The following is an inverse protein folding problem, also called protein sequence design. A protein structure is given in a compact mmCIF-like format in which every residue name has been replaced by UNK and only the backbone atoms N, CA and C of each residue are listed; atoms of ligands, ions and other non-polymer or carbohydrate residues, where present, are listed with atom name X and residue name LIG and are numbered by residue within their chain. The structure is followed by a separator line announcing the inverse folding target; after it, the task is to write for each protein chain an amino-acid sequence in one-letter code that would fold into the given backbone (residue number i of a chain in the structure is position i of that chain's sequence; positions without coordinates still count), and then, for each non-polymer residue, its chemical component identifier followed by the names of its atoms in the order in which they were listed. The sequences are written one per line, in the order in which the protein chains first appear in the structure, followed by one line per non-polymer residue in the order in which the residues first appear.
data_IF_877444956471
#
_entry.id   IF_877444956471
#
_cell.length_a   1.000
_cell.length_b   1.000
_cell.length_c   1.000
_cell.angle_alpha   90.00
_cell.angle_beta   90.00
_cell.angle_gamma   90.00
#
_symmetry.space_group_name_H-M   'P 1'
#
loop_
_entity.id
_entity.type
_entity.pdbx_description
1 polymer ?
#
# COMPACT_ATOMS: atom_id res chain seq x y z
N UNK A 1 15.81 1.35 38.74
CA UNK A 1 14.92 1.42 38.36
C UNK A 1 15.13 0.49 37.05
N UNK A 2 14.92 -0.92 36.79
CA UNK A 2 14.73 -0.55 35.16
C UNK A 2 14.09 0.06 34.12
N UNK A 3 14.76 0.36 33.13
CA UNK A 3 13.65 1.45 32.25
C UNK A 3 12.42 0.77 31.72
N UNK A 4 11.40 1.22 31.60
CA UNK A 4 9.93 0.37 31.44
C UNK A 4 10.60 0.21 29.94
N UNK A 5 10.22 -1.21 29.27
CA UNK A 5 10.63 -1.72 28.23
C UNK A 5 9.70 -0.59 27.40
N UNK A 6 9.57 0.31 26.11
CA UNK A 6 9.06 1.17 25.43
C UNK A 6 8.06 -0.18 24.72
N UNK A 7 6.81 0.18 25.70
CA UNK A 7 5.94 -0.27 24.71
C UNK A 7 5.41 -0.01 23.86
N UNK A 8 5.14 -1.14 22.89
CA UNK A 8 4.66 -0.67 21.34
C UNK A 8 3.32 0.05 21.78
N UNK A 9 3.44 0.90 21.64
CA UNK A 9 1.64 2.24 22.11
C UNK A 9 1.25 1.25 21.22
N UNK A 10 -0.07 0.77 21.90
CA UNK A 10 -1.27 0.83 20.99
C UNK A 10 -1.18 2.12 20.24
N UNK A 11 -0.98 1.66 18.77
CA UNK A 11 -1.15 2.75 17.53
C UNK A 11 -2.80 2.90 17.20
N UNK A 12 -3.31 2.64 18.04
CA UNK A 12 -4.31 2.96 18.15
C UNK A 12 -4.74 4.42 18.42
N UNK A 13 -5.46 5.15 17.10
CA UNK A 13 -5.87 6.86 17.13
C UNK A 13 -5.58 7.21 18.00
N UNK A 14 -4.08 8.45 17.63
CA UNK A 14 -3.07 9.23 18.17
C UNK A 14 -2.24 9.17 18.51
N UNK A 15 -0.60 8.19 17.71
CA UNK A 15 0.10 8.32 17.66
C UNK A 15 1.05 9.27 16.43
N UNK A 16 1.87 10.40 16.47
CA UNK A 16 2.17 10.92 15.41
C UNK A 16 2.18 10.73 13.74
N UNK A 17 1.65 10.94 12.74
CA UNK A 17 2.38 10.47 11.74
C UNK A 17 3.81 10.61 11.08
N UNK A 18 4.26 9.09 11.02
CA UNK A 18 5.80 8.42 10.72
C UNK A 18 5.62 8.87 8.70
N UNK A 19 6.47 9.84 9.17
CA UNK A 19 6.78 10.04 7.83
C UNK A 19 8.12 8.55 6.94
N UNK A 20 7.80 8.66 5.70
CA UNK A 20 8.97 7.72 5.04
C UNK A 20 10.11 8.36 5.13
N UNK A 21 11.05 7.60 5.35
CA UNK A 21 12.83 7.62 5.73
C UNK A 21 13.11 8.07 4.08
N UNK A 22 14.24 8.42 4.13
CA UNK A 22 15.10 8.60 3.09
C UNK A 22 15.33 7.24 2.68
N UNK A 23 15.97 6.74 3.74
CA UNK A 23 16.35 4.95 3.96
C UNK A 23 15.57 4.15 3.05
N UNK A 24 14.25 4.33 3.44
CA UNK A 24 13.19 3.50 3.06
C UNK A 24 13.09 3.95 1.46
N UNK A 25 12.72 5.28 0.72
CA UNK A 25 12.76 5.24 -0.04
C UNK A 25 13.74 4.82 -0.98
N UNK A 26 15.27 4.58 -0.81
CA UNK A 26 16.07 4.08 -1.22
C UNK A 26 16.21 2.90 -1.25
N UNK A 27 16.17 2.03 -0.16
CA UNK A 27 15.29 0.73 -0.55
C UNK A 27 14.36 0.93 -1.31
N UNK A 28 13.42 0.69 -1.29
CA UNK A 28 12.77 0.47 -2.35
C UNK A 28 12.83 0.98 -3.65
N UNK A 29 13.83 1.47 -3.79
CA UNK A 29 14.49 2.01 -5.50
C UNK A 29 15.17 0.94 -5.70
N UNK A 30 15.76 -0.15 -4.43
CA UNK A 30 16.80 -1.00 -5.31
C UNK A 30 15.83 -2.25 -5.95
N UNK A 31 14.59 -2.44 -5.45
CA UNK A 31 13.42 -3.18 -6.03
C UNK A 31 13.03 -2.93 -7.18
N UNK A 32 13.17 -1.86 -7.79
CA UNK A 32 12.93 -0.82 -8.95
C UNK A 32 13.66 -1.53 -9.76
N UNK A 33 14.73 -1.09 -9.49
CA UNK A 33 16.02 -1.94 -10.10
C UNK A 33 16.03 -3.08 -11.02
N UNK A 34 15.61 -4.24 -9.94
CA UNK A 34 15.65 -5.48 -10.42
C UNK A 34 14.40 -5.84 -11.54
N UNK A 35 13.15 -5.55 -10.87
CA UNK A 35 12.24 -5.18 -11.84
C UNK A 35 12.13 -4.77 -13.04
N UNK A 36 13.02 -3.20 -13.15
CA UNK A 36 13.46 -3.01 -14.29
C UNK A 36 14.72 -3.79 -15.15
N UNK A 37 15.59 -4.53 -14.71
CA UNK A 37 16.07 -5.04 -15.32
C UNK A 37 15.82 -6.65 -15.67
N UNK A 38 14.61 -6.93 -15.28
CA UNK A 38 13.83 -8.16 -15.43
C UNK A 38 12.62 -7.98 -16.51
N UNK A 39 12.21 -6.84 -16.60
CA UNK A 39 11.80 -6.29 -17.93
C UNK A 39 12.39 -6.09 -18.94
N UNK A 40 13.45 -5.39 -18.97
CA UNK A 40 14.82 -4.97 -20.45
C UNK A 40 15.07 -6.69 -20.88
N UNK A 41 15.00 -7.36 -19.66
CA UNK A 41 15.40 -8.73 -20.29
C UNK A 41 14.59 -9.49 -21.19
N UNK A 42 12.83 -9.26 -21.38
CA UNK A 42 12.24 -9.68 -21.58
C UNK A 42 11.69 -9.05 -22.53
N UNK A 43 12.15 -7.74 -22.71
CA UNK A 43 11.37 -6.73 -23.43
C UNK A 43 11.58 -6.95 -25.32
N UNK A 44 12.09 -7.73 -25.57
CA UNK A 44 12.14 -8.16 -27.06
C UNK A 44 11.56 -9.38 -26.87
N UNK A 45 11.05 -10.75 -26.07
CA UNK A 45 10.86 -11.84 -25.89
C UNK A 45 9.16 -11.63 -25.65
N UNK A 46 7.91 -11.46 -26.66
CA UNK A 46 7.13 -11.85 -26.63
C UNK A 46 6.47 -13.25 -26.65
N UNK A 47 6.94 -14.76 -26.82
CA UNK A 47 6.52 -15.89 -26.28
C UNK A 47 5.80 -15.71 -24.86
N UNK A 48 5.21 -17.35 -24.62
CA UNK A 48 4.52 -17.61 -23.31
C UNK A 48 5.17 -18.11 -22.59
N UNK A 49 6.49 -18.94 -22.80
CA UNK A 49 7.52 -18.71 -21.81
C UNK A 49 8.49 -18.16 -21.60
N UNK A 50 8.37 -16.75 -22.23
CA UNK A 50 9.16 -15.16 -21.86
C UNK A 50 8.20 -14.66 -20.26
N UNK A 51 7.35 -15.19 -20.81
CA UNK A 51 6.26 -14.38 -20.12
C UNK A 51 6.02 -14.98 -19.18
N UNK A 52 6.02 -16.07 -18.97
CA UNK A 52 5.87 -17.13 -17.69
C UNK A 52 7.01 -16.85 -16.89
N UNK A 53 8.58 -16.99 -17.30
CA UNK A 53 9.27 -16.33 -16.77
C UNK A 53 9.70 -15.75 -15.90
N UNK A 54 9.07 -14.54 -16.76
CA UNK A 54 9.13 -12.93 -16.23
C UNK A 54 8.48 -12.80 -14.82
N UNK A 55 7.08 -13.83 -15.07
CA UNK A 55 5.44 -13.07 -13.94
C UNK A 55 6.46 -13.92 -12.83
N UNK A 56 6.72 -15.27 -13.15
CA UNK A 56 7.62 -16.10 -11.99
C UNK A 56 8.55 -15.07 -11.30
N UNK A 57 9.64 -14.70 -11.76
CA UNK A 57 10.66 -13.88 -10.85
C UNK A 57 10.16 -13.11 -10.86
N UNK A 58 9.08 -11.88 -11.19
CA UNK A 58 8.76 -10.98 -11.07
C UNK A 58 7.91 -11.17 -9.36
N UNK A 59 7.11 -12.37 -9.49
CA UNK A 59 6.14 -13.15 -8.33
C UNK A 59 6.78 -13.20 -6.77
N UNK A 60 8.24 -13.49 -7.44
CA UNK A 60 9.10 -14.46 -6.50
C UNK A 60 9.96 -12.48 -5.60
N UNK A 61 9.93 -11.61 -6.15
CA UNK A 61 10.84 -10.28 -5.98
C UNK A 61 9.64 -9.58 -5.50
N UNK A 62 8.36 -9.97 -6.11
CA UNK A 62 7.05 -8.48 -5.35
C UNK A 62 7.03 -9.62 -3.64
N UNK A 63 7.44 -11.41 -3.67
CA UNK A 63 7.23 -11.76 -2.44
C UNK A 63 8.45 -10.70 -0.99
N UNK A 64 9.24 -11.36 -1.54
CA UNK A 64 10.73 -10.57 -1.02
C UNK A 64 10.55 -9.17 -0.75
N UNK A 65 9.71 -8.39 -1.46
CA UNK A 65 8.79 -7.05 -1.05
C UNK A 65 7.95 -7.00 -0.27
N UNK A 66 7.26 -7.57 -0.25
CA UNK A 66 6.22 -7.51 0.82
C UNK A 66 7.11 -8.23 2.17
N UNK A 67 7.62 -9.14 2.54
CA UNK A 67 8.07 -9.88 3.39
C UNK A 67 8.78 -8.49 4.44
N UNK A 68 9.71 -7.60 3.57
CA UNK A 68 10.14 -6.76 4.07
C UNK A 68 9.38 -6.08 4.80
N UNK A 69 8.11 -5.33 3.49
CA UNK A 69 7.12 -4.16 3.97
C UNK A 69 6.66 -4.61 5.31
N UNK A 70 6.32 -5.73 5.74
CA UNK A 70 5.70 -6.50 6.73
C UNK A 70 6.43 -6.32 7.76
N UNK A 71 7.55 -6.55 7.62
CA UNK A 71 8.56 -6.11 8.65
C UNK A 71 8.83 -4.47 9.66
N UNK A 72 8.80 -3.88 8.27
CA UNK A 72 9.07 -2.40 8.45
C UNK A 72 7.75 -1.94 8.86
N UNK A 73 6.46 -2.21 8.59
CA UNK A 73 5.67 -2.17 9.16
C UNK A 73 5.17 -2.26 10.40
N UNK A 74 5.95 -3.12 11.08
CA UNK A 74 6.09 -3.53 12.31
C UNK A 74 6.57 -2.86 13.37
N UNK A 75 7.98 -3.23 13.01
CA UNK A 75 9.05 -2.93 13.39
C UNK A 75 9.79 -2.00 13.39
N UNK A 76 9.78 -1.27 12.25
CA UNK A 76 10.56 0.29 11.68
C UNK A 76 10.25 1.45 12.54
N UNK A 77 11.30 2.15 13.24
CA UNK A 77 11.55 2.61 14.38
C UNK A 77 12.61 3.85 13.63
N UNK A 78 13.12 3.92 12.43
CA UNK A 78 14.04 4.84 11.89
C UNK A 78 15.47 4.90 12.95
N UNK A 79 15.51 3.86 13.34
CA UNK A 79 17.25 3.54 14.07
C UNK A 79 18.15 3.02 13.09
N UNK A 80 19.13 3.64 13.41
CA UNK A 80 20.33 3.94 12.78
C UNK A 80 20.82 1.99 12.89
N UNK A 81 20.61 1.60 13.41
CA UNK A 81 21.57 -0.12 13.35
C UNK A 81 20.16 -0.90 12.90
N UNK A 82 18.64 -0.19 11.98
CA UNK A 82 18.08 -0.63 11.31
C UNK A 82 18.86 -0.70 10.13
N UNK A 83 19.06 0.70 9.61
CA UNK A 83 19.74 1.38 8.26
C UNK A 83 21.04 0.39 8.16
N UNK A 84 21.42 -0.02 9.23
CA UNK A 84 23.00 -0.89 9.11
C UNK A 84 22.41 -2.00 8.67
N UNK A 85 21.40 -2.33 9.22
CA UNK A 85 20.63 -4.01 8.95
C UNK A 85 20.27 -4.11 7.23
N UNK A 86 19.84 -2.48 6.76
CA UNK A 86 19.50 -2.96 5.62
C UNK A 86 20.06 -2.54 4.52
N UNK A 87 21.62 -1.83 4.39
CA UNK A 87 22.51 -2.27 3.32
C UNK A 87 23.17 -3.23 2.72
N UNK A 88 23.07 -4.49 4.08
CA UNK A 88 23.43 -5.92 3.49
C UNK A 88 22.39 -6.55 3.04
N UNK A 89 21.06 -5.92 2.89
CA UNK A 89 19.70 -6.23 2.32
C UNK A 89 19.65 -5.86 1.00
N UNK A 90 20.09 -5.00 0.71
CA UNK A 90 20.42 -4.38 -0.68
C UNK A 90 20.90 -4.75 -1.35
N UNK A 91 22.42 -5.06 -1.09
CA UNK A 91 23.79 -6.17 -1.15
C UNK A 91 22.73 -7.34 -2.18
N UNK A 92 22.12 -8.35 -1.26
CA UNK A 92 21.26 -8.90 -1.53
C UNK A 92 20.03 -8.71 -2.51
N UNK A 93 19.77 -7.76 -2.58
CA UNK A 93 19.06 -7.55 -3.62
C UNK A 93 19.45 -7.01 -5.58
N UNK A 94 20.86 -6.37 -4.71
CA UNK A 94 21.60 -5.94 -6.09
C UNK A 94 22.17 -7.20 -7.12
N UNK A 95 22.79 -8.42 -5.96
CA UNK A 95 22.77 -9.75 -6.49
C UNK A 95 21.60 -10.30 -7.42
N UNK A 96 20.34 -10.02 -6.54
CA UNK A 96 19.27 -10.75 -7.37
C UNK A 96 19.05 -10.12 -8.65
N UNK A 97 19.50 -9.24 -9.18
CA UNK A 97 19.31 -7.77 -10.03
C UNK A 97 20.21 -8.50 -10.74
N UNK A 98 21.57 -8.43 -10.46
CA UNK A 98 22.62 -8.99 -11.50
C UNK A 98 22.36 -10.83 -11.71
N UNK A 99 21.47 -11.61 -10.75
CA UNK A 99 20.90 -12.89 -11.59
C UNK A 99 20.01 -12.62 -12.72
N UNK A 100 19.53 -12.14 -12.76
CA UNK A 100 18.18 -11.63 -13.81
C UNK A 100 19.26 -11.43 -15.00
N UNK A 101 20.22 -10.66 -15.24
CA UNK A 101 20.95 -10.40 -16.35
C UNK A 101 20.93 -11.59 -17.62
N UNK A 102 21.44 -12.72 -17.22
CA UNK A 102 21.18 -13.64 -18.16
C UNK A 102 22.98 -14.22 -18.13
N UNK A 103 23.40 -13.44 -17.29
CA UNK A 103 24.83 -13.38 -16.67
C UNK A 103 25.23 -15.16 -16.33
N UNK A 104 26.39 -15.19 -16.28
CA UNK A 104 27.35 -16.69 -15.67
C UNK A 104 26.18 -17.25 -14.43
N UNK A 105 25.93 -18.19 -14.35
CA UNK A 105 25.56 -18.71 -13.46
C UNK A 105 24.28 -17.98 -12.40
N UNK A 106 23.60 -16.76 -13.40
CA UNK A 106 22.41 -15.97 -12.81
C UNK A 106 21.39 -16.63 -12.43
N UNK A 107 21.19 -17.70 -12.39
CA UNK A 107 20.09 -18.72 -11.35
C UNK A 107 20.75 -18.82 -9.89
N UNK A 108 21.36 -18.55 -10.20
CA UNK A 108 22.74 -19.16 -8.85
C UNK A 108 22.56 -17.99 -7.95
N UNK A 109 22.98 -17.01 -8.56
CA UNK A 109 22.99 -15.36 -8.16
C UNK A 109 21.72 -15.22 -7.30
N UNK A 110 20.74 -15.08 -8.43
CA UNK A 110 19.28 -15.11 -8.13
C UNK A 110 18.87 -15.39 -6.86
N UNK A 111 19.39 -17.13 -6.75
CA UNK A 111 18.57 -17.70 -5.68
C UNK A 111 19.64 -17.43 -4.25
N UNK A 112 21.04 -17.27 -4.34
CA UNK A 112 21.50 -16.64 -3.59
C UNK A 112 21.06 -15.59 -2.71
N UNK A 113 21.11 -13.84 -3.60
CA UNK A 113 20.39 -13.43 -3.49
C UNK A 113 19.02 -13.41 -2.30
N UNK A 114 18.37 -14.21 -2.78
CA UNK A 114 16.89 -14.54 -2.63
C UNK A 114 16.74 -14.81 -0.64
N UNK A 115 18.21 -16.12 -0.81
CA UNK A 115 18.72 -16.72 0.68
C UNK A 115 19.12 -15.59 1.69
N UNK A 116 20.19 -15.03 1.10
CA UNK A 116 20.57 -14.02 1.64
C UNK A 116 19.75 -12.62 2.19
N UNK A 117 18.64 -12.25 1.74
CA UNK A 117 17.64 -11.30 1.93
C UNK A 117 16.87 -12.32 2.82
N UNK A 118 16.54 -12.94 2.66
CA UNK A 118 15.42 -13.56 3.80
C UNK A 118 15.79 -14.14 5.08
N UNK A 119 17.26 -14.51 5.26
CA UNK A 119 17.95 -14.77 6.22
C UNK A 119 18.18 -13.42 6.99
N UNK A 120 18.24 -11.89 6.39
CA UNK A 120 18.54 -10.64 7.24
C UNK A 120 17.43 -10.11 7.42
N UNK A 121 16.03 -10.47 6.90
CA UNK A 121 14.77 -10.26 7.60
C UNK A 121 14.38 -10.79 8.39
N UNK A 122 14.51 -12.54 8.37
CA UNK A 122 14.10 -13.21 9.58
C UNK A 122 15.29 -12.85 10.63
N UNK A 123 16.46 -12.37 10.70
CA UNK A 123 17.21 -12.10 11.70
C UNK A 123 16.85 -10.43 12.37
N UNK A 124 15.92 -9.76 11.29
CA UNK A 124 15.55 -8.38 11.70
C UNK A 124 14.50 -8.77 12.41
N UNK A 125 13.57 -9.44 12.41
CA UNK A 125 12.72 -9.84 13.13
C UNK A 125 12.61 -11.07 14.20
N UNK A 126 14.01 -11.46 14.52
CA UNK A 126 13.97 -12.20 15.88
C UNK A 126 14.57 -11.22 16.71
N UNK A 127 15.34 -10.37 15.78
CA UNK A 127 16.33 -9.33 16.72
C UNK A 127 15.07 -7.88 17.41
N UNK A 128 14.26 -7.96 16.18
CA UNK A 128 13.36 -6.64 16.90
C UNK A 128 12.68 -7.22 17.87
N UNK A 129 11.66 -8.49 17.19
CA UNK A 129 11.04 -8.91 18.39
C UNK A 129 11.48 -9.40 20.12
N UNK A 130 12.59 -9.79 19.96
CA UNK A 130 13.00 -9.86 21.22
C UNK A 130 13.46 -8.60 21.81
N UNK A 131 13.83 -7.50 21.03
CA UNK A 131 13.95 -6.07 21.57
C UNK A 131 12.58 -5.21 22.58
N UNK A 132 11.35 -5.57 21.30
CA UNK A 132 10.25 -4.94 21.48
C UNK A 132 9.69 -6.02 22.75
N UNK A 133 10.00 -6.88 23.40
CA UNK A 133 9.53 -7.73 24.65
C UNK A 133 8.55 -8.60 24.16
N UNK A 134 8.40 -8.66 22.39
CA UNK A 134 6.97 -9.17 22.07
C UNK A 134 7.67 -10.84 21.31
N UNK A 135 8.32 -11.26 21.63
CA UNK A 135 9.25 -12.53 21.04
C UNK A 135 7.94 -13.67 20.79
N UNK A 136 6.64 -13.69 21.51
CA UNK A 136 5.57 -14.89 20.91
C UNK A 136 4.93 -14.86 19.47
N UNK A 137 4.94 -13.17 19.41
CA UNK A 137 4.08 -12.72 17.91
C UNK A 137 5.15 -12.72 17.14
N UNK A 138 6.44 -12.28 17.11
CA UNK A 138 7.53 -12.44 16.15
C UNK A 138 7.73 -13.39 15.72
N UNK A 139 8.06 -14.34 16.51
CA UNK A 139 9.47 -15.43 15.99
C UNK A 139 8.80 -16.36 15.42
N UNK A 140 7.31 -16.68 15.09
CA UNK A 140 7.11 -17.92 14.00
C UNK A 140 7.69 -17.25 12.80
N UNK A 141 7.61 -15.78 12.18
CA UNK A 141 7.85 -15.30 11.48
C UNK A 141 9.23 -15.31 11.18
N UNK A 142 10.00 -15.26 11.85
CA UNK A 142 11.27 -15.21 11.61
C UNK A 142 11.74 -16.71 11.43
N UNK A 143 11.51 -18.01 12.15
CA UNK A 143 11.29 -19.28 12.07
C UNK A 143 10.98 -19.59 10.65
N UNK A 144 9.68 -19.25 10.11
CA UNK A 144 9.24 -19.02 8.51
C UNK A 144 10.27 -18.95 7.50
N UNK A 145 11.00 -17.22 7.80
CA UNK A 145 11.35 -16.87 6.89
C UNK A 145 12.88 -17.44 6.60
N UNK A 146 13.04 -18.19 7.93
CA UNK A 146 15.00 -18.79 8.54
C UNK A 146 14.60 -19.78 7.48
N UNK A 147 13.11 -20.89 7.44
CA UNK A 147 13.19 -22.30 6.71
C UNK A 147 13.05 -21.75 5.46
N UNK A 148 12.52 -21.21 5.20
CA UNK A 148 12.11 -20.29 3.42
C UNK A 148 13.68 -20.43 2.63
N UNK A 149 14.69 -19.35 3.51
CA UNK A 149 15.89 -19.07 3.22
C UNK A 149 16.60 -20.82 3.01
N UNK A 150 16.35 -21.01 3.69
CA UNK A 150 17.20 -22.49 3.43
C UNK A 150 16.63 -23.55 2.26
N UNK A 151 15.03 -23.40 2.24
CA UNK A 151 14.91 -24.16 1.27
C UNK A 151 15.08 -23.72 -0.68
N UNK A 152 15.17 -21.99 -0.52
CA UNK A 152 15.45 -21.08 -1.11
C UNK A 152 17.18 -21.92 -1.69
N UNK A 153 18.06 -21.42 -0.23
CA UNK A 153 19.40 -22.34 -0.49
C UNK A 153 19.74 -23.94 -1.02
N UNK A 154 18.61 -24.47 -0.67
CA UNK A 154 18.97 -25.89 -1.49
C UNK A 154 18.51 -25.96 -3.12
N UNK A 155 17.65 -24.44 -3.65
CA UNK A 155 17.89 -24.94 -5.03
C UNK A 155 19.22 -24.30 -5.65
N UNK A 156 19.71 -24.04 -5.09
CA UNK A 156 21.56 -23.75 -5.64
C UNK A 156 21.39 -25.49 -6.14
N UNK A 157 21.51 -26.33 -5.57
CA UNK A 157 21.96 -27.64 -5.34
C UNK A 157 21.78 -28.50 -6.96
N UNK A 158 20.24 -28.32 -7.01
CA UNK A 158 19.16 -28.31 -8.24
C UNK A 158 19.81 -28.39 -9.39
N UNK A 159 19.73 -29.58 -10.25
CA UNK A 159 19.70 -29.36 -12.09
C UNK A 159 19.04 -27.92 -12.24
N UNK A 160 19.40 -27.91 -13.33
CA UNK A 160 18.47 -26.77 -14.35
C UNK A 160 16.85 -26.93 -14.21
N UNK A 161 16.96 -28.00 -14.99
CA UNK A 161 15.45 -28.84 -15.35
C UNK A 161 14.51 -29.13 -13.75
N UNK A 162 15.10 -28.88 -12.91
CA UNK A 162 14.69 -29.08 -11.18
C UNK A 162 14.75 -27.92 -10.60
N UNK A 163 14.94 -26.64 -11.01
CA UNK A 163 15.02 -25.47 -10.36
C UNK A 163 13.76 -24.96 -10.51
N UNK A 164 13.07 -25.06 -11.82
CA UNK A 164 11.69 -24.14 -12.61
C UNK A 164 10.47 -24.75 -11.45
N UNK A 165 10.38 -25.91 -11.04
CA UNK A 165 9.61 -26.49 -10.50
C UNK A 165 9.78 -26.46 -8.97
N UNK A 166 10.28 -26.08 -8.65
CA UNK A 166 10.99 -26.07 -7.01
C UNK A 166 10.88 -24.93 -7.16
N UNK A 167 11.03 -23.71 -7.77
CA UNK A 167 10.68 -22.39 -7.43
C UNK A 167 9.10 -21.84 -7.39
N UNK A 168 8.48 -22.61 -8.56
CA UNK A 168 6.78 -22.50 -8.07
C UNK A 168 6.45 -23.04 -7.44
N UNK A 169 6.61 -23.88 -6.59
CA UNK A 169 6.08 -25.08 -5.03
C UNK A 169 6.55 -23.86 -4.21
N UNK A 170 8.24 -23.32 -4.19
CA UNK A 170 8.23 -22.38 -2.99
C UNK A 170 7.63 -21.23 -3.04
N UNK A 171 7.17 -20.69 -4.17
CA UNK A 171 6.34 -19.44 -4.06
C UNK A 171 4.80 -19.56 -3.93
N UNK A 172 4.54 -21.00 -4.09
CA UNK A 172 2.99 -21.53 -3.77
C UNK A 172 3.10 -21.57 -2.04
N UNK A 173 4.23 -22.41 -1.50
CA UNK A 173 4.24 -21.96 -0.16
C UNK A 173 4.83 -21.28 0.19
N UNK A 174 4.84 -20.21 -0.08
CA UNK A 174 5.12 -18.58 0.47
C UNK A 174 4.11 -17.53 0.34
N UNK A 175 2.91 -18.48 -0.90
CA UNK A 175 1.66 -17.77 -0.88
C UNK A 175 0.79 -18.06 0.17
N UNK A 176 0.60 -20.00 1.28
CA UNK A 176 0.28 -20.41 1.94
C UNK A 176 0.75 -20.20 3.69
N UNK A 177 2.17 -19.54 3.41
CA UNK A 177 2.80 -19.21 4.91
C UNK A 177 1.49 -18.35 5.67
N UNK A 178 1.37 -17.07 5.08
CA UNK A 178 0.10 -15.90 5.83
C UNK A 178 -1.45 -16.39 5.81
N UNK A 179 -1.42 -17.17 5.49
CA UNK A 179 -2.72 -17.73 5.77
C UNK A 179 -2.76 -19.18 7.07
N UNK A 180 -1.32 -19.79 7.36
CA UNK A 180 -1.03 -20.76 8.52
C UNK A 180 -1.08 -19.92 9.87
N UNK A 181 -0.15 -18.37 9.58
CA UNK A 181 -0.24 -17.34 10.59
C UNK A 181 -1.35 -16.32 10.45
N UNK A 182 -2.25 -16.40 9.70
CA UNK A 182 -3.11 -15.25 9.74
C UNK A 182 -3.96 -15.13 11.09
N UNK A 183 -3.81 -16.14 11.70
CA UNK A 183 -4.89 -15.94 13.52
C UNK A 183 -3.67 -15.22 14.36
N UNK A 184 -1.89 -15.34 13.87
CA UNK A 184 -1.12 -14.76 14.79
C UNK A 184 -1.09 -12.97 14.33
N UNK A 185 -1.52 -12.77 13.02
CA UNK A 185 -1.32 -11.54 12.48
C UNK A 185 -2.26 -10.65 12.82
N UNK A 186 -3.57 -11.14 13.22
CA UNK A 186 -4.62 -10.19 14.18
C UNK A 186 -4.47 -9.49 15.27
N UNK A 187 -3.28 -10.45 16.04
CA UNK A 187 -2.71 -9.52 17.10
C UNK A 187 -1.36 -8.91 16.68
N UNK A 188 -1.42 -8.40 16.13
CA UNK A 188 -0.78 -7.06 15.01
C UNK A 188 -0.98 -6.95 14.03
N UNK A 189 -1.85 -6.05 13.42
CA UNK A 189 -2.27 -5.88 12.07
C UNK A 189 -1.27 -5.05 11.38
N UNK A 190 -1.18 -5.07 10.27
CA UNK A 190 -0.48 -4.07 9.24
C UNK A 190 -1.24 -3.01 9.08
N UNK A 191 -0.95 -1.52 9.39
CA UNK A 191 -1.91 -0.57 8.72
C UNK A 191 -2.09 0.15 7.50
N UNK A 192 -3.20 -0.15 7.41
CA UNK A 192 -3.43 0.45 6.04
C UNK A 192 -3.44 1.81 5.76
N UNK A 193 -2.64 2.69 6.67
CA UNK A 193 -3.13 3.77 6.45
C UNK A 193 -1.79 4.73 5.52
N UNK A 194 -1.23 3.47 5.49
CA UNK A 194 0.57 4.50 5.30
C UNK A 194 0.94 4.40 3.84
N UNK A 195 0.50 3.77 2.90
CA UNK A 195 0.25 3.46 1.20
C UNK A 195 0.51 4.72 0.88
N UNK A 196 -0.57 5.54 1.00
CA UNK A 196 -0.72 7.08 0.26
C UNK A 196 0.06 8.16 1.03
N UNK A 197 0.52 7.93 2.32
CA UNK A 197 1.62 8.77 2.97
C UNK A 197 2.58 8.65 2.43
N UNK A 198 3.18 6.90 2.14
CA UNK A 198 4.63 7.19 1.19
C UNK A 198 4.81 7.88 0.64
N UNK A 199 4.19 7.95 -0.67
CA UNK A 199 4.38 8.97 -1.55
C UNK A 199 3.86 10.29 -1.53
N UNK A 200 4.03 10.97 -0.35
CA UNK A 200 3.97 12.00 0.15
C UNK A 200 3.04 12.84 -0.08
N UNK A 201 1.65 12.68 -0.85
CA UNK A 201 0.70 13.20 -1.72
C UNK A 201 -0.42 13.95 -0.81
N UNK A 202 -0.76 13.66 0.30
CA UNK A 202 -1.45 14.29 2.26
C UNK A 202 -0.95 14.28 3.26
N UNK A 203 -1.42 14.86 4.24
CA UNK A 203 -1.07 14.49 5.50
C UNK A 203 -2.44 15.03 6.22
N UNK A 204 -2.46 14.66 7.86
CA UNK A 204 -3.47 14.50 8.45
C UNK A 204 -3.02 15.94 9.76
N UNK A 205 -3.49 16.80 10.06
CA UNK A 205 -3.33 17.83 10.89
C UNK A 205 -4.37 17.68 12.29
N UNK A 206 -4.19 17.14 13.51
CA UNK A 206 -4.36 17.48 14.91
C UNK A 206 -5.36 18.80 14.79
N UNK A 207 -4.80 20.07 14.17
CA UNK A 207 -5.38 21.25 14.46
C UNK A 207 -6.78 21.73 13.60
N UNK A 208 -6.52 20.68 12.21
CA UNK A 208 -7.76 20.96 11.71
C UNK A 208 -8.28 20.13 11.41
N UNK A 209 -8.59 18.80 12.52
CA UNK A 209 -9.41 17.80 12.52
C UNK A 209 -9.51 16.56 12.07
N UNK A 210 -9.60 16.00 12.55
CA UNK A 210 -9.34 13.96 12.42
C UNK A 210 -10.83 13.83 11.46
N UNK A 211 -9.80 13.06 10.03
CA UNK A 211 -10.26 12.87 8.53
C UNK A 211 -10.79 14.14 7.75
N UNK A 212 -9.92 14.96 7.71
CA UNK A 212 -9.71 16.15 7.00
C UNK A 212 -8.14 16.28 6.35
N UNK A 213 -8.30 15.45 5.08
CA UNK A 213 -6.76 15.56 4.58
C UNK A 213 -6.46 16.46 4.23
N UNK A 214 -5.28 17.16 4.14
CA UNK A 214 -4.88 17.98 4.00
C UNK A 214 -3.95 17.63 2.15
N UNK A 215 -3.99 18.19 1.52
CA UNK A 215 -3.34 17.46 0.02
C UNK A 215 -1.94 18.82 0.16
N UNK A 216 -0.65 18.13 -0.31
CA UNK A 216 0.78 18.40 -0.43
C UNK A 216 0.94 18.91 -1.81
N UNK A 217 2.11 19.28 -2.41
CA UNK A 217 2.29 20.31 -3.73
C UNK A 217 1.85 19.15 -4.82
N UNK A 218 2.32 17.78 -4.62
CA UNK A 218 2.81 17.15 -5.34
C UNK A 218 1.29 15.56 -5.35
N UNK A 219 0.84 15.51 -4.12
CA UNK A 219 -0.94 15.44 -4.56
C UNK A 219 -1.89 16.00 -4.76
N UNK A 220 -1.71 17.46 -4.79
CA UNK A 220 -2.54 18.52 -5.47
C UNK A 220 -2.55 18.10 -7.06
N UNK A 221 -1.18 18.35 -7.58
CA UNK A 221 -1.17 18.31 -8.59
C UNK A 221 -1.89 16.71 -9.10
N UNK A 222 -1.79 15.95 -8.43
CA UNK A 222 -2.30 14.67 -9.12
C UNK A 222 -3.72 14.48 -9.15
N UNK A 223 -4.67 15.05 -7.68
CA UNK A 223 -5.26 14.88 -7.52
C UNK A 223 -6.37 16.51 -8.86
N UNK A 224 -5.53 17.43 -9.32
CA UNK A 224 -6.00 18.42 -10.37
C UNK A 224 -5.96 17.62 -11.44
N UNK A 225 -5.24 17.07 -12.08
CA UNK A 225 -4.56 16.05 -13.27
C UNK A 225 -6.31 15.23 -13.63
N UNK A 226 -6.57 14.41 -12.57
CA UNK A 226 -7.80 13.39 -12.40
C UNK A 226 -8.76 14.22 -12.64
N UNK A 227 -9.35 15.11 -11.73
CA UNK A 227 -10.18 16.08 -12.38
C UNK A 227 -10.21 16.89 -13.34
N UNK A 228 -9.39 17.17 -13.80
CA UNK A 228 -9.49 17.90 -15.08
C UNK A 228 -10.25 16.83 -16.29
N UNK A 229 -9.02 15.29 -16.31
CA UNK A 229 -9.04 14.41 -16.97
C UNK A 229 -10.98 14.19 -16.72
N UNK A 230 -11.45 13.76 -15.71
CA UNK A 230 -12.40 13.52 -15.74
C UNK A 230 -13.72 14.69 -16.22
N UNK A 231 -13.28 15.74 -15.71
CA UNK A 231 -13.97 16.84 -16.74
C UNK A 231 -14.22 16.73 -18.06
N UNK A 232 -12.79 16.39 -18.55
CA UNK A 232 -12.96 16.49 -20.47
C UNK A 232 -13.88 15.16 -20.81
N UNK A 233 -13.80 13.92 -20.00
CA UNK A 233 -14.36 12.80 -20.28
C UNK A 233 -16.23 13.10 -19.98
N UNK A 234 -16.65 13.80 -18.83
CA UNK A 234 -18.06 13.81 -18.69
C UNK A 234 -18.67 15.05 -19.78
N UNK A 235 -17.53 16.21 -20.45
CA UNK A 235 -18.14 17.18 -21.46
C UNK A 235 -18.51 16.40 -22.87
N UNK A 236 -17.13 15.06 -22.59
CA UNK A 236 -17.37 13.82 -24.63
C UNK A 236 -18.80 13.67 -24.15
N UNK A 237 -18.98 13.24 -23.22
CA UNK A 237 -20.41 12.25 -22.83
C UNK A 237 -21.48 13.08 -22.47
N UNK A 238 -21.39 14.57 -23.26
CA UNK A 238 -22.73 15.15 -22.77
C UNK A 238 -23.11 15.81 -21.35
N UNK A 239 -22.48 15.57 -20.16
CA UNK A 239 -22.80 16.65 -19.42
C UNK A 239 -22.61 17.57 -19.17
N UNK A 240 -23.26 18.35 -18.86
CA UNK A 240 -23.23 20.27 -18.27
C UNK A 240 -22.44 19.96 -17.06
N UNK A 241 -21.29 21.24 -16.69
CA UNK A 241 -20.68 21.61 -15.83
C UNK A 241 -21.49 22.75 -14.68
N UNK A 242 -22.14 22.09 -13.57
CA UNK A 242 -22.41 23.00 -13.23
C UNK A 242 -22.10 23.78 -11.18
N UNK A 243 -21.95 24.47 -10.83
CA UNK A 243 -21.38 24.48 -9.47
C UNK A 243 -22.60 24.98 -8.27
N UNK A 244 -22.49 24.42 -7.35
CA UNK A 244 -23.45 24.69 -6.30
C UNK A 244 -23.36 25.00 -4.66
N UNK A 245 -23.84 25.47 -4.31
CA UNK A 245 -23.26 25.93 -2.88
C UNK A 245 -22.80 24.56 -1.70
N UNK A 246 -22.02 24.61 -1.28
CA UNK A 246 -21.56 23.74 -0.40
C UNK A 246 -22.62 24.13 1.39
N UNK A 247 -23.44 24.46 1.36
CA UNK A 247 -24.35 24.55 2.14
C UNK A 247 -25.33 24.92 1.75
N UNK A 248 -26.82 24.28 2.79
CA UNK A 248 -28.08 24.67 2.13
C UNK A 248 -28.86 24.82 2.94
N UNK A 249 -30.44 25.21 3.24
CA UNK A 249 -31.19 25.16 3.87
C UNK A 249 -31.58 24.05 4.15
N UNK A 250 -32.02 23.97 5.53
CA UNK A 250 -32.49 22.62 6.34
C UNK A 250 -33.74 22.01 5.57
N UNK A 251 -34.25 22.95 4.79
CA UNK A 251 -35.56 23.08 4.34
C UNK A 251 -35.34 21.65 3.00
N UNK A 252 -34.32 21.80 2.55
CA UNK A 252 -33.81 21.32 0.90
C UNK A 252 -33.66 19.89 1.53
N UNK A 253 -33.16 19.64 2.46
CA UNK A 253 -32.62 18.28 2.66
C UNK A 253 -33.90 17.90 3.47
N UNK A 254 -34.95 18.53 4.41
CA UNK A 254 -35.79 17.82 4.18
C UNK A 254 -36.73 17.65 2.97
N UNK A 255 -37.07 18.27 1.95
CA UNK A 255 -37.42 18.26 0.88
C UNK A 255 -37.01 17.26 0.05
N UNK A 256 -35.84 16.70 0.46
CA UNK A 256 -35.04 15.86 -0.49
C UNK A 256 -35.12 14.11 -0.06
N UNK A 257 -35.75 14.20 1.80
CA UNK A 257 -35.44 13.40 2.09
C UNK A 257 -34.32 12.77 2.99
N UNK A 258 -33.32 13.64 2.88
CA UNK A 258 -32.33 13.07 3.31
C UNK A 258 -31.98 13.24 5.16
N UNK A 259 -33.06 14.28 5.38
CA UNK A 259 -32.67 15.00 6.77
C UNK A 259 -33.10 13.81 7.94
N UNK A 260 -34.32 12.85 7.76
CA UNK A 260 -34.79 11.82 8.53
C UNK A 260 -33.58 10.55 8.58
N UNK A 261 -33.00 10.37 7.61
CA UNK A 261 -32.08 8.92 7.19
C UNK A 261 -30.60 9.35 7.82
N UNK A 262 -30.03 10.48 7.00
CA UNK A 262 -28.83 10.95 7.14
C UNK A 262 -28.55 12.05 8.23
N UNK A 263 -29.53 12.70 9.14
CA UNK A 263 -29.23 13.22 10.13
C UNK A 263 -27.90 13.22 11.29
N UNK A 264 -27.83 11.94 11.26
CA UNK A 264 -27.09 11.64 12.31
C UNK A 264 -25.28 11.20 11.87
N UNK A 265 -25.59 11.41 10.05
CA UNK A 265 -24.01 11.22 9.71
C UNK A 265 -24.02 12.57 8.72
N UNK A 266 -23.94 13.35 9.26
CA UNK A 266 -24.05 14.86 8.66
C UNK A 266 -23.82 15.85 9.64
N UNK A 267 -22.50 17.19 9.29
CA UNK A 267 -22.65 18.01 10.20
C UNK A 267 -23.52 18.50 10.87
N UNK A 268 -23.63 18.81 12.44
CA UNK A 268 -24.57 19.78 12.66
C UNK A 268 -24.69 21.19 12.42
N UNK A 269 -25.77 21.56 12.03
CA UNK A 269 -26.55 22.31 11.39
C UNK A 269 -26.23 23.96 12.31
N UNK A 270 -25.57 24.53 11.65
CA UNK A 270 -25.30 26.11 11.91
C UNK A 270 -26.16 27.18 11.78
N UNK A 271 -26.57 27.98 12.80
CA UNK A 271 -28.01 28.95 12.55
C UNK A 271 -26.95 30.56 12.23
N UNK A 272 -27.60 30.67 11.52
CA UNK A 272 -27.32 32.25 10.67
C UNK A 272 -29.11 33.14 10.55
N UNK A 273 -28.77 34.38 11.57
CA UNK A 273 -30.11 34.76 11.68
C UNK A 273 -31.58 34.44 11.85
N UNK A 274 -31.79 33.15 12.79
CA UNK A 274 -33.00 32.20 13.01
C UNK A 274 -33.29 31.20 11.56
N UNK A 275 -32.36 30.88 10.67
CA UNK A 275 -32.23 30.22 9.48
C UNK A 275 -31.34 29.00 10.23
N UNK A 276 -31.59 27.96 9.98
CA UNK A 276 -31.10 26.58 9.78
C UNK A 276 -30.26 26.00 8.48
N UNK A 277 -28.93 26.18 8.64
CA UNK A 277 -27.77 26.19 7.22
C UNK A 277 -27.38 24.78 7.57
N UNK A 278 -27.13 24.01 6.69
CA UNK A 278 -25.96 22.39 6.76
C UNK A 278 -24.85 22.17 6.02
N UNK A 279 -23.43 22.21 6.31
CA UNK A 279 -22.69 21.81 5.47
C UNK A 279 -23.00 20.04 4.89
N UNK A 280 -22.62 20.39 3.32
CA UNK A 280 -23.06 19.44 2.82
C UNK A 280 -21.94 18.85 2.57
N UNK A 281 -21.65 17.20 3.10
CA UNK A 281 -20.61 15.99 2.55
C UNK A 281 -21.37 15.62 1.22
N UNK A 282 -20.15 15.52 0.56
CA UNK A 282 -20.14 15.37 -0.83
C UNK A 282 -20.97 13.87 -1.86
N UNK A 283 -22.03 13.52 -1.00
CA UNK A 283 -22.77 12.32 -1.68
C UNK A 283 -24.17 12.54 -1.93
N UNK A 284 -24.55 13.56 -1.46
CA UNK A 284 -26.30 13.77 -1.32
C UNK A 284 -26.91 14.83 -2.30
N UNK A 285 -26.17 15.84 -2.81
CA UNK A 285 -26.56 16.68 -3.86
C UNK A 285 -27.31 15.86 -5.14
N UNK A 286 -26.56 15.33 -5.62
CA UNK A 286 -27.04 14.76 -6.91
C UNK A 286 -28.74 14.27 -7.06
N UNK A 287 -29.41 13.88 -5.86
CA UNK A 287 -30.73 13.76 -6.27
C UNK A 287 -31.43 14.89 -5.92
N UNK A 288 -31.65 15.96 -5.38
CA UNK A 288 -32.44 17.24 -5.04
C UNK A 288 -32.84 18.41 -6.31
N UNK A 289 -31.23 18.21 -7.33
CA UNK A 289 -31.27 19.30 -8.38
C UNK A 289 -32.15 18.77 -9.41
N UNK A 290 -31.77 17.26 -9.57
CA UNK A 290 -32.72 16.16 -10.98
C UNK A 290 -34.49 15.94 -9.93
N UNK A 291 -34.26 16.42 -9.00
CA UNK A 291 -36.28 15.80 -9.06
C UNK A 291 -37.14 17.01 -8.72
N UNK A 292 -36.54 18.52 -9.16
CA UNK A 292 -37.44 19.09 -9.33
C UNK A 292 -37.45 19.87 -11.09
N UNK A 293 -36.38 18.96 -11.67
CA UNK A 293 -36.62 18.56 -13.24
C UNK A 293 -37.53 18.06 -14.11
N UNK A 294 -38.07 17.33 -13.42
CA UNK A 294 -39.37 16.30 -13.63
C UNK A 294 -40.79 17.09 -13.68
N UNK A 295 -41.06 17.62 -14.39
CA UNK A 295 -42.38 18.41 -14.66
C UNK A 295 -41.95 19.07 -16.19
N UNK A 296 -42.42 18.62 -17.18
CA UNK A 296 -42.41 18.92 -18.62
C UNK A 296 -41.04 19.30 -19.14
N UNK A 297 -40.86 18.49 -20.16
CA UNK A 297 -41.05 18.82 -21.34
C UNK A 297 -39.81 17.63 -22.42
N UNK A 298 -40.31 16.44 -22.86
CA UNK A 298 -40.00 15.48 -23.91
C UNK A 298 -39.55 16.18 -25.03
N UNK A 299 -38.55 16.42 -25.57
CA UNK A 299 -37.81 16.31 -27.02
C UNK A 299 -36.19 15.82 -27.26
N UNK A 300 -36.69 14.39 -27.36
CA UNK A 300 -35.63 13.81 -27.78
C UNK A 300 -35.02 14.96 -29.48
N UNK A 301 -34.15 15.27 -29.69
CA UNK A 301 -33.32 15.43 -30.83
C UNK A 301 -33.28 14.63 -31.77
N UNK A 302 -34.35 14.14 -32.65
CA UNK A 302 -33.71 13.64 -34.10
C UNK A 302 -32.95 14.50 -35.20
N UNK A 303 -32.40 14.78 -35.35
CA UNK A 303 -31.28 13.87 -36.43
C UNK A 303 -29.99 13.54 -36.21
#
# INVERSE_FOLDING_TARGET
MRPEPQVIRKQGVGAAPRHATWFELFFDLSFVLVIATLTSRHAADYTVSGAVDFALRFLIVWQLWLSHTFWASRYDQDRIDQHILGFPKILGILGIAYGVTGAQYGDVWFASGITAFKLLVAFAYLRDTRLVGHAASGMPFSVMLALQALLWLATIFLPETGRLPAWIFLVLLEFAAPFLLARRSEEVPPHPEHLPERLGLFTFSPMVGKGLPLWKPKGATLRDTLERWLRDVQIENGYEPVMTPHIGNIELYKTSGHYPYYSDSQYAPINVDDELFRPHSGATARSASQTKMRTRTVLRRSV
#
